data_IF_760356763046
#
_entry.id   IF_760356763046
#
_cell.length_a   1.000
_cell.length_b   1.000
_cell.length_c   1.000
_cell.angle_alpha   90.00
_cell.angle_beta   90.00
_cell.angle_gamma   90.00
#
_symmetry.space_group_name_H-M   'P 1'
#
loop_
_entity.id
_entity.type
_entity.pdbx_description
1 polymer ?
#
# COMPACT_ATOMS: atom_id res chain seq x y z
N UNK A 1 17.06 -19.80 -2.13
CA UNK A 1 17.20 -21.75 -2.39
C UNK A 1 18.21 -22.02 -3.09
N UNK A 2 18.75 -21.61 -4.77
CA UNK A 2 20.18 -21.79 -5.12
C UNK A 2 20.87 -21.95 -4.29
N UNK A 3 22.09 -21.51 -3.62
CA UNK A 3 22.73 -21.77 -2.75
C UNK A 3 22.65 -22.92 -1.56
N UNK A 4 21.11 -22.96 -0.79
CA UNK A 4 20.83 -23.70 0.13
C UNK A 4 21.33 -25.32 -0.91
N UNK A 5 20.48 -25.52 -1.88
CA UNK A 5 20.61 -26.75 -2.89
C UNK A 5 22.09 -27.06 -3.43
N UNK A 6 23.29 -26.50 -2.86
CA UNK A 6 24.69 -26.88 -3.27
C UNK A 6 25.11 -26.24 -4.29
N UNK A 7 24.32 -25.33 -5.04
CA UNK A 7 24.70 -24.49 -6.42
C UNK A 7 25.76 -23.20 -5.85
N UNK A 8 26.68 -23.35 -5.37
CA UNK A 8 27.42 -22.16 -5.30
C UNK A 8 28.23 -21.21 -6.55
N UNK A 9 27.80 -21.93 -7.56
CA UNK A 9 27.89 -20.73 -8.24
C UNK A 9 27.14 -19.71 -8.69
N UNK A 10 27.12 -18.71 -9.37
CA UNK A 10 26.12 -17.96 -10.29
C UNK A 10 25.65 -18.75 -11.27
N UNK A 11 24.27 -18.77 -11.41
CA UNK A 11 24.02 -19.54 -12.97
C UNK A 11 24.82 -18.36 -14.23
N UNK A 12 24.77 -19.34 -15.15
CA UNK A 12 25.20 -19.08 -16.06
C UNK A 12 23.70 -18.10 -16.66
N UNK A 13 23.71 -16.95 -16.31
CA UNK A 13 22.25 -15.99 -16.63
C UNK A 13 23.02 -15.25 -17.95
N UNK A 14 23.98 -15.15 -18.38
CA UNK A 14 24.04 -14.40 -19.49
C UNK A 14 23.34 -14.46 -20.71
N UNK A 15 23.14 -15.87 -21.33
CA UNK A 15 22.12 -15.95 -22.79
C UNK A 15 20.97 -15.69 -22.30
N UNK A 16 20.81 -15.53 -21.26
CA UNK A 16 18.99 -15.93 -20.77
C UNK A 16 18.85 -14.36 -20.24
N UNK A 17 20.07 -13.60 -19.96
CA UNK A 17 19.90 -12.23 -20.01
C UNK A 17 19.91 -11.49 -21.42
N UNK A 18 20.48 -11.83 -22.01
CA UNK A 18 20.68 -11.29 -23.49
C UNK A 18 19.24 -11.67 -24.36
N UNK A 19 19.13 -12.77 -24.26
CA UNK A 19 17.38 -13.20 -24.88
C UNK A 19 16.54 -12.42 -24.33
N UNK A 20 16.10 -11.96 -22.76
CA UNK A 20 15.61 -11.23 -22.50
C UNK A 20 15.32 -9.84 -23.14
N UNK A 21 16.49 -9.18 -22.88
CA UNK A 21 17.42 -8.09 -23.74
C UNK A 21 16.74 -7.88 -25.18
N UNK A 22 16.85 -8.67 -25.63
CA UNK A 22 16.37 -8.85 -27.30
C UNK A 22 14.99 -8.81 -27.54
N UNK A 23 14.66 -9.74 -26.92
CA UNK A 23 12.81 -9.26 -26.20
C UNK A 23 12.36 -8.30 -26.35
N UNK A 24 13.18 -7.70 -25.22
CA UNK A 24 12.48 -6.74 -24.70
C UNK A 24 12.29 -5.46 -25.81
N UNK A 25 13.56 -5.16 -26.33
CA UNK A 25 13.81 -4.69 -27.75
C UNK A 25 12.97 -4.51 -29.08
N UNK A 26 12.35 -6.03 -29.20
CA UNK A 26 11.36 -6.34 -30.56
C UNK A 26 10.09 -6.07 -29.65
N UNK A 27 9.88 -6.23 -28.71
CA UNK A 27 8.28 -5.59 -28.17
C UNK A 27 8.04 -3.71 -28.26
N UNK A 28 9.41 -3.12 -27.92
CA UNK A 28 9.45 -2.01 -27.60
C UNK A 28 9.46 -1.28 -29.52
N UNK A 29 10.30 -2.39 -30.14
CA UNK A 29 10.38 -1.60 -32.21
C UNK A 29 8.79 -1.93 -32.85
N UNK A 30 7.95 -3.33 -31.41
CA UNK A 30 6.65 -3.43 -32.44
C UNK A 30 5.46 -2.61 -31.97
N UNK A 31 5.83 -1.21 -31.38
CA UNK A 31 4.93 -0.61 -30.41
C UNK A 31 4.26 -0.60 -29.03
N UNK A 32 5.22 -1.81 -28.60
CA UNK A 32 4.42 -2.34 -27.19
C UNK A 32 5.12 -1.63 -26.49
N UNK A 33 4.31 -0.84 -25.51
CA UNK A 33 3.99 0.10 -24.61
C UNK A 33 5.13 -0.31 -23.47
N UNK A 34 5.76 0.30 -22.83
CA UNK A 34 6.41 -0.22 -21.50
C UNK A 34 5.14 -0.62 -20.38
N UNK A 35 5.81 -0.79 -19.28
CA UNK A 35 4.88 -0.92 -18.17
C UNK A 35 4.28 0.25 -18.09
N UNK A 36 2.83 0.69 -18.20
CA UNK A 36 1.90 1.68 -18.34
C UNK A 36 1.88 2.47 -16.80
N UNK A 37 2.96 3.41 -16.74
CA UNK A 37 2.51 4.29 -15.34
C UNK A 37 1.08 4.87 -15.79
N UNK A 38 0.45 4.62 -14.47
CA UNK A 38 -0.39 4.93 -14.17
C UNK A 38 -0.51 6.45 -13.64
N UNK A 39 -1.01 7.62 -13.98
CA UNK A 39 -1.19 8.72 -13.92
C UNK A 39 -1.40 8.93 -12.09
N UNK A 40 -0.88 9.83 -11.53
CA UNK A 40 -0.39 9.59 -10.28
C UNK A 40 -2.10 10.00 -9.51
N UNK A 41 -2.62 9.64 -8.39
CA UNK A 41 -3.86 10.37 -8.08
C UNK A 41 -3.66 11.95 -7.51
N UNK A 42 -4.67 12.68 -8.02
CA UNK A 42 -4.80 13.83 -7.03
C UNK A 42 -5.72 14.08 -5.91
N UNK A 43 -5.38 14.84 -4.87
CA UNK A 43 -6.38 15.07 -3.50
C UNK A 43 -7.89 15.09 -4.46
N UNK A 44 -8.50 15.65 -5.41
CA UNK A 44 -9.77 15.49 -6.09
C UNK A 44 -10.01 14.28 -6.50
N UNK A 45 -9.39 13.89 -7.22
CA UNK A 45 -9.75 12.47 -7.04
C UNK A 45 -10.13 11.47 -6.39
N UNK A 46 -9.18 11.62 -5.23
CA UNK A 46 -9.47 11.01 -3.54
C UNK A 46 -10.97 11.34 -3.40
N UNK A 47 -10.79 12.71 -3.50
CA UNK A 47 -12.42 13.13 -2.48
C UNK A 47 -13.36 12.71 -3.33
N UNK A 48 -13.18 12.77 -4.66
CA UNK A 48 -14.58 11.77 -5.66
C UNK A 48 -14.62 9.69 -5.19
N UNK A 49 -13.34 9.78 -5.25
CA UNK A 49 -13.38 8.15 -4.79
C UNK A 49 -13.97 7.83 -3.23
N UNK A 50 -13.61 8.91 -2.34
CA UNK A 50 -14.21 8.34 -0.85
C UNK A 50 -15.73 9.35 -1.04
N UNK A 51 -16.15 9.77 -1.95
CA UNK A 51 -17.45 10.79 -1.56
C UNK A 51 -18.50 9.45 -2.12
N UNK A 52 -17.55 8.19 -3.18
CA UNK A 52 -18.79 7.31 -3.86
C UNK A 52 -18.77 6.07 -2.68
N UNK A 53 -17.43 6.14 -1.20
CA UNK A 53 -18.09 5.19 -0.48
C UNK A 53 -19.53 5.30 0.53
N UNK A 54 -19.89 4.06 0.80
CA UNK A 54 -21.01 4.35 1.36
C UNK A 54 -20.63 4.52 2.89
N UNK A 55 -20.31 5.81 3.49
CA UNK A 55 -20.23 5.68 4.68
C UNK A 55 -21.19 4.84 6.04
N UNK A 56 -22.44 4.96 5.76
CA UNK A 56 -23.38 4.28 6.48
C UNK A 56 -22.83 3.05 6.87
N UNK A 57 -21.90 1.76 6.01
CA UNK A 57 -21.71 0.44 6.01
C UNK A 57 -20.14 0.55 6.34
N UNK A 58 -19.85 -0.49 7.31
CA UNK A 58 -18.53 -0.84 7.37
C UNK A 58 -17.73 -0.96 6.25
N UNK A 59 -18.06 -1.63 5.23
CA UNK A 59 -16.93 -1.70 3.93
C UNK A 59 -16.69 -0.52 3.24
N UNK A 60 -17.96 0.37 3.55
CA UNK A 60 -17.70 1.97 2.44
C UNK A 60 -16.96 2.70 3.96
N UNK A 61 -17.04 2.31 4.91
CA UNK A 61 -15.81 3.07 6.27
C UNK A 61 -14.53 2.62 5.94
N UNK A 62 -14.10 1.10 5.73
CA UNK A 62 -12.91 0.51 5.57
C UNK A 62 -12.43 0.61 4.19
N UNK A 63 -13.26 1.25 3.03
CA UNK A 63 -12.88 1.34 1.88
C UNK A 63 -12.43 3.03 1.64
N UNK A 64 -12.81 3.57 2.11
CA UNK A 64 -12.48 5.29 2.77
C UNK A 64 -11.12 5.21 3.82
N UNK A 65 -11.38 4.32 4.75
CA UNK A 65 -9.56 4.58 5.24
C UNK A 65 -8.49 3.64 4.46
N UNK A 66 -9.15 2.99 3.46
CA UNK A 66 -7.92 2.47 2.72
C UNK A 66 -7.47 3.05 1.76
N UNK A 67 -8.67 4.02 1.12
CA UNK A 67 -8.07 5.18 -0.08
C UNK A 67 -7.20 6.14 0.65
N UNK A 68 -7.42 6.54 1.85
CA UNK A 68 -6.85 7.63 2.41
C UNK A 68 -5.33 7.36 3.23
N UNK A 69 -5.28 6.07 3.53
CA UNK A 69 -3.51 5.58 4.01
C UNK A 69 -2.95 5.11 2.76
N UNK A 70 -3.79 4.83 2.30
CA UNK A 70 -3.08 4.21 0.68
C UNK A 70 -2.48 5.59 0.09
N UNK A 71 -3.49 6.58 -0.22
CA UNK A 71 -2.61 7.96 -0.63
C UNK A 71 -1.42 8.54 0.60
N UNK A 72 -1.89 8.84 1.97
CA UNK A 72 -0.86 9.39 2.64
C UNK A 72 0.52 8.50 2.66
N UNK A 73 0.10 7.32 3.03
CA UNK A 73 1.63 6.44 2.96
C UNK A 73 2.58 5.86 1.63
N UNK A 74 2.04 6.68 0.33
CA UNK A 74 2.19 6.01 -0.74
C UNK A 74 2.34 4.36 -0.43
N UNK A 75 1.39 3.92 0.04
CA UNK A 75 1.57 2.36 0.09
C UNK A 75 1.38 1.46 -0.63
N UNK A 76 1.78 0.72 -0.65
CA UNK A 76 1.45 -0.69 -1.54
C UNK A 76 0.06 -1.55 -0.89
N UNK A 77 -0.94 -1.99 -1.57
CA UNK A 77 -1.86 -2.93 -1.48
C UNK A 77 -1.41 -3.91 -0.38
N UNK A 78 -0.16 -4.84 -0.47
CA UNK A 78 0.03 -5.74 0.58
C UNK A 78 0.34 -4.96 1.67
N UNK A 79 1.09 -3.85 2.01
CA UNK A 79 1.31 -3.12 2.90
C UNK A 79 0.37 -2.71 4.02
N UNK A 80 -0.93 -1.81 3.14
CA UNK A 80 -2.31 -1.61 3.96
C UNK A 80 -3.15 -3.03 4.14
N UNK A 81 -2.72 -3.85 3.50
CA UNK A 81 -3.97 -4.99 4.12
C UNK A 81 -2.95 -5.90 5.47
N UNK A 82 -1.86 -5.91 5.81
CA UNK A 82 -1.47 -6.60 6.53
C UNK A 82 -1.24 -5.25 7.62
N UNK A 83 -1.89 -4.37 8.28
CA UNK A 83 -1.98 -3.23 8.82
C UNK A 83 -3.17 -3.74 10.08
N UNK A 84 -2.75 -3.44 11.19
CA UNK A 84 -3.32 -4.03 12.19
C UNK A 84 -3.49 -2.85 13.25
N UNK A 85 -4.18 -3.02 14.01
CA UNK A 85 -5.22 -2.00 14.88
C UNK A 85 -3.32 -1.40 16.02
N UNK A 86 -2.97 -2.05 16.39
CA UNK A 86 -1.77 -1.52 17.16
C UNK A 86 -0.31 -1.76 16.13
N UNK A 87 -0.49 -1.18 14.93
CA UNK A 87 0.39 -0.41 13.95
C UNK A 87 0.41 1.14 13.59
N UNK A 88 -1.14 1.30 13.88
CA UNK A 88 -1.54 2.94 13.67
C UNK A 88 -2.12 3.67 15.34
N UNK A 89 -1.29 4.28 15.51
CA UNK A 89 -1.08 5.11 16.90
C UNK A 89 -1.32 6.71 16.59
N UNK A 90 -2.33 7.19 17.02
CA UNK A 90 -3.06 8.32 17.11
C UNK A 90 -1.72 9.37 17.69
N UNK A 91 -1.30 10.35 17.28
CA UNK A 91 -0.77 11.50 17.93
C UNK A 91 -1.28 13.30 17.53
N UNK A 92 -1.15 13.87 18.18
CA UNK A 92 -1.18 15.60 18.30
C UNK A 92 -1.90 15.92 17.11
N UNK A 93 -1.07 15.93 16.11
CA UNK A 93 -0.50 15.89 15.03
C UNK A 93 -1.04 15.24 14.02
N UNK A 94 -1.57 14.16 14.02
CA UNK A 94 -2.06 13.31 12.92
C UNK A 94 -1.87 11.40 13.23
N UNK A 95 -1.72 10.71 12.69
CA UNK A 95 -1.21 9.30 12.91
C UNK A 95 0.71 9.27 12.80
N UNK A 96 0.52 7.91 13.25
CA UNK A 96 1.85 7.17 13.18
C UNK A 96 1.52 5.90 12.88
N UNK A 97 1.62 5.51 11.79
CA UNK A 97 2.22 4.35 11.05
C UNK A 97 3.22 3.41 10.80
N UNK A 98 2.99 2.16 11.18
CA UNK A 98 4.21 1.39 11.26
C UNK A 98 3.68 0.42 10.17
N UNK A 99 4.97 0.33 9.32
CA UNK A 99 5.20 -0.83 7.84
C UNK A 99 5.82 -1.48 8.63
N UNK A 100 5.74 -2.93 9.02
CA UNK A 100 5.77 -3.82 9.25
C UNK A 100 7.08 -4.35 8.53
N UNK A 101 6.61 -5.07 7.19
CA UNK A 101 7.88 -5.22 6.17
C UNK A 101 7.21 -4.32 4.76
N UNK A 102 8.42 -3.94 3.98
CA UNK A 102 7.45 -3.80 2.96
C UNK A 102 8.30 -4.12 1.66
N UNK A 103 8.23 -4.15 0.41
CA UNK A 103 8.42 -4.81 -0.60
C UNK A 103 10.10 -4.96 -0.69
N UNK A 104 10.37 -3.79 -0.63
CA UNK A 104 11.78 -2.99 -0.73
C UNK A 104 12.90 -3.75 0.67
N UNK A 105 11.80 -3.92 1.87
CA UNK A 105 12.92 -4.04 3.04
C UNK A 105 13.18 -5.98 2.95
N UNK A 106 14.12 -5.75 2.49
CA UNK A 106 14.60 -7.53 2.41
C UNK A 106 14.90 -7.79 3.68
N UNK A 107 14.99 -7.02 4.78
CA UNK A 107 15.98 -7.36 6.24
C UNK A 107 13.97 -7.65 7.09
N UNK A 108 13.01 -7.11 6.53
CA UNK A 108 11.89 -7.05 7.99
C UNK A 108 12.06 -5.78 8.73
N UNK A 109 13.12 -4.65 8.73
CA UNK A 109 13.16 -3.82 9.44
C UNK A 109 11.93 -3.25 9.81
N UNK A 110 10.86 -2.98 9.05
CA UNK A 110 9.73 -2.19 9.39
C UNK A 110 10.27 -0.98 8.90
N UNK A 111 8.95 0.40 8.80
CA UNK A 111 9.16 1.56 9.31
C UNK A 111 8.15 2.48 9.62
N UNK A 112 8.40 3.22 10.82
CA UNK A 112 7.04 4.36 11.12
C UNK A 112 7.41 5.14 10.24
N UNK A 113 5.89 5.77 9.60
CA UNK A 113 5.62 7.38 8.82
C UNK A 113 4.90 7.93 9.57
N UNK A 114 4.96 8.64 9.77
CA UNK A 114 3.95 9.70 10.43
C UNK A 114 2.98 10.22 9.31
N UNK A 115 1.54 10.38 9.21
CA UNK A 115 0.75 10.88 8.70
C UNK A 115 0.34 12.32 9.25
N UNK A 116 0.53 13.44 8.70
CA UNK A 116 -0.30 14.22 9.44
C UNK A 116 -1.82 14.56 9.13
N UNK A 117 -2.58 15.46 10.02
CA UNK A 117 -3.82 15.48 9.62
C UNK A 117 -4.18 16.33 8.27
N UNK A 118 -5.69 15.91 7.90
CA UNK A 118 -6.38 16.74 6.40
C UNK A 118 -6.97 17.61 7.19
N UNK A 119 -6.85 18.55 6.02
CA UNK A 119 -7.73 19.45 5.80
C UNK A 119 -9.34 19.51 5.95
N UNK A 120 -9.47 18.43 5.38
CA UNK A 120 -11.27 18.23 4.81
C UNK A 120 -11.54 16.81 6.04
N UNK A 121 -12.90 16.90 6.23
CA UNK A 121 -13.16 15.82 7.20
C UNK A 121 -13.02 14.48 6.13
N UNK A 122 -13.41 14.14 5.02
CA UNK A 122 -14.06 12.74 4.45
C UNK A 122 -12.22 12.52 4.12
N UNK A 123 -11.40 13.32 4.08
CA UNK A 123 -10.15 13.11 3.81
C UNK A 123 -9.02 13.24 4.95
N UNK A 124 -9.90 13.59 6.07
CA UNK A 124 -8.86 13.69 7.11
C UNK A 124 -8.22 11.79 7.50
N UNK A 125 -6.97 11.61 7.68
CA UNK A 125 -6.40 10.22 8.12
C UNK A 125 -6.97 10.05 9.51
N UNK A 126 -7.02 10.62 10.61
CA UNK A 126 -7.83 10.77 12.13
C UNK A 126 -8.75 10.72 11.68
N UNK A 127 -9.69 11.32 11.47
CA UNK A 127 -11.42 11.14 11.38
C UNK A 127 -11.52 9.89 10.72
N UNK A 128 -11.15 9.60 9.32
CA UNK A 128 -11.18 8.36 9.16
C UNK A 128 -10.70 6.93 10.02
N UNK A 129 -9.77 7.06 10.57
CA UNK A 129 -9.18 6.27 11.43
C UNK A 129 -10.39 5.97 12.57
N UNK A 130 -10.57 7.29 13.41
CA UNK A 130 -11.48 7.11 14.58
C UNK A 130 -13.10 6.32 13.91
N UNK A 131 -13.63 6.62 13.20
CA UNK A 131 -14.58 6.10 11.83
C UNK A 131 -14.95 4.74 12.05
N UNK A 132 -13.22 4.07 11.28
CA UNK A 132 -13.05 2.56 11.64
C UNK A 132 -12.86 1.74 12.88
N UNK A 133 -12.41 2.40 13.96
CA UNK A 133 -12.44 2.30 15.08
C UNK A 133 -13.58 1.63 15.90
N UNK A 134 -14.72 3.20 15.73
CA UNK A 134 -16.03 2.72 15.80
C UNK A 134 -16.56 1.37 15.71
N UNK A 135 -16.31 1.07 14.21
CA UNK A 135 -16.96 0.02 13.63
C UNK A 135 -16.24 -1.31 14.38
N UNK A 136 -14.87 -1.69 14.71
CA UNK A 136 -14.73 -2.28 15.25
C UNK A 136 -14.97 -2.89 16.49
N UNK A 137 -15.16 -1.79 17.21
CA UNK A 137 -15.29 -2.25 18.79
C UNK A 137 -16.86 -2.15 18.70
N UNK A 138 -18.01 -2.06 17.96
CA UNK A 138 -19.46 -2.09 17.76
C UNK A 138 -18.99 -3.80 17.02
N UNK A 139 -18.43 -4.57 16.55
CA UNK A 139 -18.32 -5.80 15.79
C UNK A 139 -17.79 -6.69 17.33
N UNK A 140 -17.24 -6.27 18.07
CA UNK A 140 -16.59 -6.55 19.21
C UNK A 140 -15.21 -7.33 18.84
N UNK A 141 -14.75 -8.06 19.78
CA UNK A 141 -13.29 -8.75 19.72
C UNK A 141 -13.58 -10.01 18.43
N UNK A 142 -12.60 -9.40 17.49
CA UNK A 142 -12.20 -10.65 16.44
C UNK A 142 -11.72 -11.63 17.09
N UNK A 143 -11.73 -12.59 17.23
CA UNK A 143 -11.01 -13.74 18.01
C UNK A 143 -9.92 -14.22 16.92
N UNK A 144 -8.57 -14.24 17.41
CA UNK A 144 -7.56 -14.06 16.48
C UNK A 144 -7.25 -15.50 16.10
#
# INVERSE_FOLDING_TARGET
>A
MHRLAGHTGQPATESARLALRAYKRQRAEAGGRGQREAAPITIDALRAMVSACDLDTPIGRRDRLLLVLGLALMGRRSELVALQREDVREVPDGLEVTIRTSKTDKDSVGETIAIPRGTHPLTDPVVAWRDWLTVLDQAGPCSR
#
